data_IF_956199748757
#
_entry.id   IF_956199748757
#
_cell.length_a   1.000
_cell.length_b   1.000
_cell.length_c   1.000
_cell.angle_alpha   90.00
_cell.angle_beta   90.00
_cell.angle_gamma   90.00
#
_symmetry.space_group_name_H-M   'P 1'
#
loop_
_entity.id
_entity.type
_entity.pdbx_description
1 polymer ?
#
# COMPACT_ATOMS: atom_id res chain seq x y z
N UNK A 1 -31.88 -52.75 16.23
CA UNK A 1 -32.88 -52.29 16.98
C UNK A 1 -32.22 -50.64 17.63
N UNK A 2 -32.04 -49.58 17.22
CA UNK A 2 -32.06 -48.75 17.61
C UNK A 2 -32.72 -48.32 18.92
N UNK A 3 -32.40 -48.83 20.12
CA UNK A 3 -33.08 -48.72 20.95
C UNK A 3 -33.62 -46.75 21.44
N UNK A 4 -34.94 -46.32 21.67
CA UNK A 4 -35.14 -45.32 21.33
C UNK A 4 -34.93 -44.63 23.27
N UNK A 5 -34.12 -43.84 23.60
CA UNK A 5 -34.28 -43.59 24.70
C UNK A 5 -35.49 -42.95 25.39
N UNK A 6 -35.83 -43.18 26.63
CA UNK A 6 -36.80 -42.46 27.12
C UNK A 6 -36.48 -40.83 26.96
N UNK A 7 -37.78 -40.05 26.89
CA UNK A 7 -37.55 -38.37 27.83
C UNK A 7 -36.70 -38.45 28.79
N UNK A 8 -37.25 -38.97 29.85
CA UNK A 8 -36.34 -39.33 30.91
C UNK A 8 -34.78 -39.63 31.25
N UNK A 9 -34.54 -40.74 30.48
CA UNK A 9 -32.92 -40.99 30.12
C UNK A 9 -32.18 -40.13 29.40
N UNK A 10 -32.64 -38.99 28.58
CA UNK A 10 -32.44 -37.96 27.75
C UNK A 10 -31.81 -36.26 28.45
N UNK A 11 -33.26 -36.45 29.45
CA UNK A 11 -32.90 -35.36 30.19
C UNK A 11 -32.24 -35.90 31.16
N UNK A 12 -31.73 -36.84 31.73
CA UNK A 12 -30.81 -37.52 32.99
C UNK A 12 -29.47 -37.28 32.21
N UNK A 13 -29.13 -37.62 31.19
CA UNK A 13 -28.29 -37.71 30.21
C UNK A 13 -27.61 -36.22 30.05
N UNK A 14 -28.48 -35.22 29.45
CA UNK A 14 -28.48 -33.72 29.15
C UNK A 14 -27.43 -33.30 30.54
N UNK A 15 -28.62 -33.41 31.85
CA UNK A 15 -28.34 -32.67 33.34
C UNK A 15 -27.04 -33.32 33.57
N UNK A 16 -26.73 -34.98 33.80
CA UNK A 16 -25.07 -35.48 33.91
C UNK A 16 -24.15 -34.74 32.73
N UNK A 17 -24.06 -34.65 31.34
CA UNK A 17 -23.06 -33.79 30.97
C UNK A 17 -23.05 -32.43 31.24
N UNK A 18 -24.09 -31.76 31.59
CA UNK A 18 -24.12 -29.85 31.78
C UNK A 18 -23.51 -30.06 33.20
N UNK A 19 -23.65 -30.97 34.03
CA UNK A 19 -22.84 -30.65 35.42
C UNK A 19 -21.21 -31.09 35.23
N UNK A 20 -20.28 -32.03 34.34
CA UNK A 20 -19.25 -31.91 33.97
C UNK A 20 -18.56 -30.52 32.78
N UNK A 21 -20.08 -30.48 31.60
CA UNK A 21 -19.13 -29.75 30.81
C UNK A 21 -19.50 -28.32 30.74
N UNK A 22 -20.73 -27.85 31.27
CA UNK A 22 -21.23 -26.63 31.36
C UNK A 22 -20.71 -25.49 31.39
N UNK A 23 -19.43 -25.48 32.82
CA UNK A 23 -18.59 -24.44 32.56
C UNK A 23 -18.11 -23.74 31.66
N UNK A 24 -17.53 -25.63 30.86
CA UNK A 24 -16.37 -25.13 30.14
C UNK A 24 -17.42 -24.47 28.48
N UNK A 25 -18.36 -25.06 28.57
CA UNK A 25 -19.68 -24.78 27.52
C UNK A 25 -19.92 -23.23 27.45
N UNK A 26 -20.02 -23.06 28.76
CA UNK A 26 -19.89 -21.32 29.06
C UNK A 26 -18.85 -20.49 28.55
N UNK A 27 -17.77 -20.90 28.99
CA UNK A 27 -16.48 -20.28 28.62
C UNK A 27 -16.24 -20.11 26.89
N UNK A 28 -16.44 -21.70 26.35
CA UNK A 28 -16.31 -21.28 25.00
C UNK A 28 -17.34 -20.36 24.04
N UNK A 29 -18.76 -20.39 24.56
CA UNK A 29 -19.74 -19.23 24.38
C UNK A 29 -19.08 -17.91 24.51
N UNK A 30 -18.57 -17.61 25.71
CA UNK A 30 -18.20 -16.59 25.74
C UNK A 30 -17.10 -16.03 25.15
N UNK A 31 -16.02 -16.72 25.32
CA UNK A 31 -14.67 -16.51 23.77
C UNK A 31 -15.24 -16.45 22.58
N UNK A 32 -16.35 -17.13 21.99
CA UNK A 32 -16.79 -16.57 20.46
C UNK A 32 -17.49 -15.44 20.63
N UNK A 33 -18.13 -15.02 21.39
CA UNK A 33 -19.29 -14.08 21.91
C UNK A 33 -18.08 -12.73 21.48
N UNK A 34 -17.02 -13.14 22.91
CA UNK A 34 -15.97 -11.90 22.70
C UNK A 34 -14.88 -11.49 21.47
N UNK A 35 -14.45 -12.44 21.19
CA UNK A 35 -13.94 -12.95 19.69
C UNK A 35 -14.75 -11.87 18.84
N UNK A 36 -16.08 -12.32 18.67
CA UNK A 36 -17.00 -11.54 17.29
C UNK A 36 -16.98 -10.08 17.57
N UNK A 37 -17.26 -9.87 18.71
CA UNK A 37 -17.87 -8.41 19.13
C UNK A 37 -16.63 -7.35 19.04
N UNK A 38 -15.30 -8.20 19.32
CA UNK A 38 -13.69 -7.74 19.34
C UNK A 38 -13.67 -7.08 17.95
N UNK A 39 -14.03 -8.45 17.00
CA UNK A 39 -13.63 -8.43 15.67
C UNK A 39 -15.00 -7.28 14.98
N UNK A 40 -15.71 -7.38 15.11
CA UNK A 40 -16.75 -6.30 14.55
C UNK A 40 -16.37 -4.69 15.23
N UNK A 41 -16.12 -4.26 16.00
CA UNK A 41 -15.42 -3.61 17.09
C UNK A 41 -14.28 -3.10 16.02
N UNK A 42 -13.76 -3.79 16.14
CA UNK A 42 -12.05 -3.24 14.96
C UNK A 42 -12.50 -3.01 13.38
N UNK A 43 -13.17 -3.82 12.89
CA UNK A 43 -13.38 -3.37 11.67
C UNK A 43 -14.44 -2.22 11.29
N UNK A 44 -15.18 -2.05 12.54
CA UNK A 44 -16.16 -0.44 12.04
C UNK A 44 -15.00 0.60 12.69
N UNK A 45 -14.04 0.56 13.54
CA UNK A 45 -13.11 1.44 13.44
C UNK A 45 -12.29 1.48 12.11
N UNK A 46 -11.59 0.30 11.57
CA UNK A 46 -10.78 0.36 10.69
C UNK A 46 -11.58 1.28 9.29
N UNK A 47 -13.07 0.81 9.15
CA UNK A 47 -14.46 1.52 8.21
C UNK A 47 -14.01 2.70 8.10
N UNK A 48 -14.61 3.49 9.72
CA UNK A 48 -14.76 4.57 10.26
C UNK A 48 -13.30 5.59 9.99
N UNK A 49 -12.19 5.10 10.42
CA UNK A 49 -10.64 5.85 9.78
C UNK A 49 -10.48 6.00 8.36
N UNK A 50 -10.89 4.44 7.40
CA UNK A 50 -10.71 4.50 5.95
C UNK A 50 -11.75 5.68 5.52
N UNK A 51 -12.85 5.83 5.92
CA UNK A 51 -14.19 6.47 5.45
C UNK A 51 -13.34 8.80 5.69
N UNK A 52 -13.01 8.55 7.12
CA UNK A 52 -12.73 10.26 7.18
C UNK A 52 -11.31 10.04 6.31
N UNK A 53 -10.35 9.54 6.02
CA UNK A 53 -8.89 9.57 5.43
C UNK A 53 -9.66 9.81 3.79
N UNK A 54 -10.69 8.96 3.63
CA UNK A 54 -11.21 9.18 2.09
C UNK A 54 -11.95 10.79 1.93
N UNK A 55 -12.25 10.94 2.63
CA UNK A 55 -13.03 12.94 2.95
C UNK A 55 -11.82 13.62 2.87
N UNK A 56 -10.81 13.49 3.80
CA UNK A 56 -9.57 14.03 3.34
C UNK A 56 -8.36 14.58 2.30
N UNK A 57 -9.17 13.12 1.73
CA UNK A 57 -7.95 12.69 0.02
C UNK A 57 -9.15 13.64 -0.94
N UNK A 58 -10.50 13.62 -0.86
CA UNK A 58 -11.45 13.97 -1.81
C UNK A 58 -10.95 14.94 -1.89
N UNK A 59 -10.85 16.19 -0.35
CA UNK A 59 -10.49 17.53 -0.59
C UNK A 59 -9.13 18.06 -1.00
N UNK A 60 -8.02 16.97 -1.43
CA UNK A 60 -7.19 17.16 -2.48
C UNK A 60 -7.03 17.02 -3.33
N UNK A 61 -7.76 16.24 -3.84
CA UNK A 61 -8.42 15.73 -5.37
C UNK A 61 -9.05 16.85 -6.04
N UNK A 62 -10.04 17.47 -5.25
CA UNK A 62 -11.26 18.15 -5.53
C UNK A 62 -10.10 19.88 -5.54
N UNK A 63 -9.22 19.96 -4.73
CA UNK A 63 -8.00 21.25 -4.60
C UNK A 63 -7.03 20.79 -5.96
N UNK A 64 -7.14 19.99 -6.62
CA UNK A 64 -5.80 19.77 -8.00
C UNK A 64 -6.92 20.34 -8.73
N UNK A 65 -8.08 19.49 -9.13
CA UNK A 65 -8.78 19.73 -9.86
C UNK A 65 -9.14 21.16 -10.48
N UNK A 66 -9.42 22.05 -9.27
CA UNK A 66 -9.43 23.32 -9.52
C UNK A 66 -8.09 24.16 -10.52
N UNK A 67 -7.27 23.72 -10.53
CA UNK A 67 -6.64 23.85 -11.43
C UNK A 67 -6.12 23.54 -12.90
N UNK A 68 -7.15 23.13 -13.69
CA UNK A 68 -6.98 22.22 -14.70
C UNK A 68 -6.09 22.63 -15.71
N UNK A 69 -5.34 23.66 -16.14
CA UNK A 69 -4.07 23.61 -16.81
C UNK A 69 -2.82 23.23 -15.91
N UNK A 70 -3.06 22.94 -14.72
CA UNK A 70 -1.73 21.98 -13.90
C UNK A 70 -1.08 23.18 -12.74
N UNK A 71 -1.71 24.45 -13.10
CA UNK A 71 -0.91 25.67 -12.24
C UNK A 71 -1.78 25.81 -10.76
N UNK A 72 -1.19 25.18 -9.49
CA UNK A 72 -2.31 25.33 -8.77
C UNK A 72 -1.11 26.67 -7.82
N UNK A 73 -2.47 27.30 -7.44
CA UNK A 73 -2.47 28.74 -6.68
C UNK A 73 -1.51 28.17 -5.55
N UNK A 74 -0.69 29.62 -4.79
CA UNK A 74 0.16 28.56 -3.65
C UNK A 74 -0.60 28.54 -2.06
N UNK A 75 -1.88 28.95 -2.39
CA UNK A 75 -3.00 28.47 -1.28
C UNK A 75 -3.42 27.12 -1.54
N UNK A 76 -3.47 27.01 -2.90
CA UNK A 76 -4.37 25.11 -2.90
C UNK A 76 -2.72 23.85 -2.71
N UNK A 77 -1.78 24.61 -3.05
CA UNK A 77 -0.13 23.76 -2.75
C UNK A 77 -0.23 23.67 -0.92
N UNK A 78 -0.71 24.83 -0.37
CA UNK A 78 -0.22 25.35 0.90
C UNK A 78 -1.44 24.22 1.81
N UNK A 79 -3.01 23.81 0.99
CA UNK A 79 -3.82 23.49 1.56
C UNK A 79 -3.73 21.55 1.23
N UNK A 80 -3.20 21.38 -0.38
CA UNK A 80 -2.68 20.17 -0.68
C UNK A 80 -1.73 19.33 0.94
N UNK A 81 -0.56 20.00 1.04
CA UNK A 81 0.54 19.52 2.00
C UNK A 81 -0.42 19.69 3.70
N UNK A 82 -1.08 20.60 3.87
CA UNK A 82 -1.44 20.55 5.08
C UNK A 82 -2.56 19.15 4.93
N UNK A 83 -3.59 18.90 4.45
CA UNK A 83 -3.76 17.87 3.99
C UNK A 83 -3.03 16.45 4.13
N UNK A 84 -2.31 16.26 3.31
CA UNK A 84 -1.46 15.35 2.97
C UNK A 84 -0.22 15.09 4.23
N UNK A 85 -0.42 16.24 5.26
CA UNK A 85 0.33 15.90 6.47
C UNK A 85 -0.78 15.39 7.44
N UNK A 86 -1.77 15.63 7.16
CA UNK A 86 -3.17 15.12 8.48
C UNK A 86 -3.08 14.08 8.53
N UNK A 87 -3.42 13.52 6.50
CA UNK A 87 -3.35 11.50 6.02
C UNK A 87 -1.81 11.10 6.94
N UNK A 88 -1.17 11.69 6.73
CA UNK A 88 0.08 10.85 7.39
C UNK A 88 0.36 10.71 8.54
N UNK A 89 0.25 11.69 9.27
CA UNK A 89 0.12 11.54 10.89
C UNK A 89 -0.82 11.04 11.67
N UNK A 90 -2.50 10.74 11.80
CA UNK A 90 -3.61 10.61 11.50
C UNK A 90 -4.16 8.79 11.06
N UNK A 91 -3.73 9.00 9.93
CA UNK A 91 -3.97 8.18 9.20
C UNK A 91 -3.39 6.96 8.26
N UNK A 92 -1.77 7.14 8.88
CA UNK A 92 -0.62 6.44 7.99
C UNK A 92 -0.65 5.62 7.23
N UNK A 93 -1.57 4.41 8.18
CA UNK A 93 -2.05 2.93 7.91
C UNK A 93 -3.08 3.04 6.49
N UNK A 94 -3.38 4.22 6.00
CA UNK A 94 -4.66 4.06 4.74
C UNK A 94 -3.43 4.37 3.52
N UNK A 95 -3.94 3.59 2.19
CA UNK A 95 -3.64 4.02 1.33
C UNK A 95 -3.56 6.03 1.01
N UNK A 96 -4.52 6.01 1.71
CA UNK A 96 -4.65 7.58 1.15
C UNK A 96 -3.77 8.45 1.81
N UNK A 97 -3.40 7.98 2.71
CA UNK A 97 -2.02 8.61 2.82
C UNK A 97 -0.61 8.45 2.36
N UNK A 98 -0.42 6.92 2.34
CA UNK A 98 0.27 6.47 0.86
C UNK A 98 0.28 7.63 -0.28
N UNK A 99 -1.17 8.13 -0.64
CA UNK A 99 -1.38 8.87 -2.24
C UNK A 99 -0.84 10.18 -2.23
N UNK A 100 -1.27 10.77 -0.60
CA UNK A 100 -0.93 11.98 -0.54
C UNK A 100 1.09 11.99 -0.34
N UNK A 101 1.16 11.11 -0.07
CA UNK A 101 2.39 11.36 0.56
C UNK A 101 3.17 11.27 -1.38
N UNK A 102 2.69 10.34 -1.62
CA UNK A 102 3.28 10.70 -3.45
C UNK A 102 2.76 11.36 -4.00
N UNK A 103 1.27 12.32 -3.76
CA UNK A 103 1.34 13.41 -4.26
C UNK A 103 2.26 14.93 -4.13
N UNK A 104 2.74 14.75 -2.30
CA UNK A 104 3.46 16.05 -1.86
C UNK A 104 5.02 15.83 -2.83
N UNK A 105 5.23 14.77 -2.74
CA UNK A 105 6.41 14.36 -3.64
C UNK A 105 6.74 14.62 -5.15
N UNK A 106 5.43 14.55 -5.82
CA UNK A 106 5.25 15.11 -6.81
C UNK A 106 5.36 16.85 -7.02
N UNK A 107 4.83 17.43 -5.79
CA UNK A 107 4.44 19.06 -6.17
C UNK A 107 6.13 19.56 -5.70
N UNK A 108 6.63 18.86 -4.87
CA UNK A 108 8.31 18.69 -4.17
C UNK A 108 9.26 18.95 -5.60
N UNK A 109 9.20 17.85 -6.59
CA UNK A 109 9.59 17.70 -7.99
C UNK A 109 9.35 18.85 -8.69
N UNK A 110 8.09 19.39 -8.80
CA UNK A 110 7.77 20.86 -9.82
C UNK A 110 8.57 21.97 -8.70
N UNK A 111 8.74 22.15 -7.35
CA UNK A 111 9.04 22.95 -7.38
C UNK A 111 10.69 23.19 -6.48
N UNK A 112 11.00 21.94 -7.64
CA UNK A 112 12.78 21.68 -7.84
C UNK A 112 13.30 21.05 -6.07
N UNK A 113 12.50 20.85 -5.15
CA UNK A 113 12.71 20.27 -4.10
C UNK A 113 12.90 18.72 -3.95
N UNK A 114 13.96 18.39 -4.62
CA UNK A 114 14.56 16.77 -4.89
C UNK A 114 14.19 15.77 -3.43
N UNK A 115 15.47 16.77 -2.35
CA UNK A 115 15.36 16.51 -0.91
C UNK A 115 13.84 16.10 -0.36
N UNK A 116 13.03 16.56 -0.18
CA UNK A 116 11.69 16.82 0.05
C UNK A 116 10.95 15.42 -1.14
N UNK A 117 11.14 15.34 -1.98
CA UNK A 117 10.63 14.28 -2.77
C UNK A 117 10.96 13.06 -2.35
N UNK A 118 12.59 12.65 -2.53
CA UNK A 118 12.60 11.65 -1.80
C UNK A 118 12.28 11.47 -0.49
N UNK A 119 12.18 11.50 0.53
CA UNK A 119 11.53 11.77 2.15
C UNK A 119 10.51 11.41 2.26
N UNK A 120 9.47 11.98 0.96
CA UNK A 120 7.92 11.92 0.98
C UNK A 120 7.92 10.04 0.27
N UNK A 121 8.69 9.99 -0.78
CA UNK A 121 8.89 8.69 -1.20
C UNK A 121 8.91 7.75 -0.31
N UNK A 122 10.36 7.79 0.20
CA UNK A 122 10.75 6.65 1.47
C UNK A 122 9.82 6.90 2.42
N UNK A 123 9.29 7.58 2.99
CA UNK A 123 8.17 7.57 3.82
C UNK A 123 6.96 6.69 3.44
N UNK A 124 6.47 6.14 1.93
CA UNK A 124 5.67 5.71 1.67
C UNK A 124 6.51 4.14 1.81
N UNK A 125 7.30 3.96 1.01
CA UNK A 125 7.84 2.57 1.54
C UNK A 125 8.19 2.19 2.69
N UNK A 126 8.30 3.13 4.05
CA UNK A 126 8.60 2.40 5.03
C UNK A 126 7.28 2.29 5.82
N UNK A 127 5.99 3.33 5.59
CA UNK A 127 4.92 2.98 5.87
C UNK A 127 3.68 1.86 5.88
N UNK A 128 4.38 0.68 5.02
CA UNK A 128 3.33 -0.18 4.83
C UNK A 128 2.77 -0.28 3.47
N UNK A 129 2.78 1.03 2.37
CA UNK A 129 1.99 0.84 1.76
C UNK A 129 1.93 -0.59 0.93
N UNK A 130 0.66 -0.43 -0.09
CA UNK A 130 0.13 -1.67 -0.38
C UNK A 130 1.27 -2.45 -1.90
N UNK A 131 1.67 -3.65 -1.85
CA UNK A 131 2.22 -4.00 -2.58
C UNK A 131 1.97 -3.86 -4.48
N UNK A 132 0.96 -3.37 -4.53
CA UNK A 132 0.68 -2.94 -5.77
C UNK A 132 1.29 -1.95 -6.06
N UNK A 133 1.66 -0.98 -4.88
CA UNK A 133 1.95 0.32 -5.21
C UNK A 133 3.19 0.64 -4.90
N UNK A 134 4.23 -0.20 -4.42
CA UNK A 134 5.55 -0.41 -3.63
C UNK A 134 6.39 -0.02 -5.12
N UNK A 135 5.96 -1.08 -6.41
CA UNK A 135 7.15 -1.12 -7.60
C UNK A 135 7.06 0.64 -7.95
N UNK A 136 5.93 1.37 -8.19
CA UNK A 136 5.50 1.85 -8.65
C UNK A 136 6.60 3.54 -8.05
N UNK A 137 6.38 3.53 -6.68
CA UNK A 137 6.97 4.48 -5.63
C UNK A 137 8.73 4.31 -5.80
N UNK A 138 9.23 2.80 -5.63
CA UNK A 138 10.45 2.67 -5.76
C UNK A 138 11.09 2.92 -7.22
N UNK A 139 10.54 2.94 -8.17
CA UNK A 139 10.71 2.90 -9.85
C UNK A 139 10.76 4.79 -9.74
N UNK A 140 9.56 5.34 -9.46
CA UNK A 140 10.09 7.63 -8.67
C UNK A 140 11.19 7.45 -8.33
N UNK A 141 11.37 6.64 -7.28
CA UNK A 141 12.14 7.02 -6.08
C UNK A 141 13.75 6.38 -6.51
N UNK A 142 14.35 5.58 -7.87
CA UNK A 142 15.17 5.51 -8.47
C UNK A 142 15.27 6.38 -9.34
N UNK A 143 14.94 7.03 -10.23
CA UNK A 143 14.99 7.91 -10.98
C UNK A 143 15.09 9.63 -10.08
N UNK A 144 14.57 9.88 -9.00
CA UNK A 144 15.00 10.77 -8.17
C UNK A 144 16.23 11.11 -8.22
N UNK A 145 16.63 9.80 -7.51
CA UNK A 145 17.94 9.14 -7.19
C UNK A 145 19.18 9.94 -8.31
N UNK A 146 19.02 9.28 -9.41
CA UNK A 146 19.61 9.31 -10.65
C UNK A 146 19.58 11.02 -11.46
N UNK A 147 18.50 12.20 -10.65
CA UNK A 147 18.51 13.03 -11.34
C UNK A 147 19.19 13.63 -9.94
N UNK A 148 20.08 13.16 -8.85
CA UNK A 148 21.26 13.95 -8.03
C UNK A 148 22.16 13.06 -8.62
N UNK A 149 22.44 12.45 -9.86
CA UNK A 149 23.62 11.90 -9.94
C UNK A 149 23.80 10.59 -9.11
N UNK A 150 23.11 9.67 -8.25
CA UNK A 150 23.34 9.33 -7.45
C UNK A 150 22.90 7.75 -8.13
N UNK A 151 23.80 7.63 -9.08
CA UNK A 151 23.39 6.22 -10.10
C UNK A 151 23.86 4.93 -9.34
N UNK A 152 24.21 4.92 -8.65
CA UNK A 152 25.11 3.14 -8.41
C UNK A 152 23.83 3.20 -7.11
N UNK A 153 23.26 4.40 -6.07
CA UNK A 153 22.35 4.10 -5.25
C UNK A 153 20.77 4.21 -6.42
N UNK A 154 20.53 4.52 -7.60
CA UNK A 154 19.86 4.07 -8.05
C UNK A 154 19.18 2.93 -8.35
N UNK A 155 20.61 1.97 -9.06
CA UNK A 155 20.69 1.22 -9.46
C UNK A 155 20.28 -0.13 -8.28
N UNK A 156 20.96 -0.16 -7.44
CA UNK A 156 20.94 -0.58 -5.80
C UNK A 156 19.39 -0.75 -5.38
N UNK A 157 18.90 0.53 -5.27
CA UNK A 157 17.42 0.80 -5.35
C UNK A 157 16.66 -0.69 -6.19
N UNK A 158 16.55 -0.53 -7.60
CA UNK A 158 15.74 -1.01 -8.58
C UNK A 158 16.31 -2.61 -8.42
N UNK A 159 17.69 -3.25 -8.20
CA UNK A 159 18.03 -4.33 -8.15
C UNK A 159 17.37 -5.30 -6.64
N UNK A 160 16.92 -4.35 -5.58
CA UNK A 160 16.60 -5.20 -4.68
C UNK A 160 15.40 -4.64 -4.00
N UNK A 161 14.61 -4.56 -5.29
CA UNK A 161 12.97 -4.34 -4.99
C UNK A 161 12.15 -5.10 -6.07
N UNK A 162 11.06 -6.02 -5.98
CA UNK A 162 10.30 -6.38 -6.44
C UNK A 162 9.74 -5.34 -7.35
N UNK A 163 9.78 -5.55 -8.47
CA UNK A 163 8.95 -5.00 -9.67
C UNK A 163 7.26 -5.29 -10.06
N UNK A 164 7.14 -6.08 -9.66
CA UNK A 164 5.90 -6.52 -9.70
C UNK A 164 5.51 -7.00 -11.27
N UNK A 165 4.62 -5.67 -11.35
CA UNK A 165 3.93 -5.43 -12.46
C UNK A 165 4.81 -4.92 -14.08
N UNK A 166 5.75 -4.27 -12.69
CA UNK A 166 6.71 -2.84 -13.80
C UNK A 166 7.95 -3.29 -14.29
N UNK A 167 8.27 -4.75 -14.47
CA UNK A 167 9.37 -5.56 -15.24
C UNK A 167 10.20 -4.81 -16.00
N UNK A 168 9.58 -4.44 -16.89
CA UNK A 168 9.63 -3.44 -18.50
C UNK A 168 10.28 -1.97 -18.02
N UNK A 169 9.68 -1.34 -17.49
CA UNK A 169 10.17 0.14 -16.28
C UNK A 169 10.95 -0.19 -15.88
N UNK A 170 11.19 -1.06 -15.06
CA UNK A 170 12.55 -1.39 -14.25
C UNK A 170 13.80 -1.30 -15.03
N UNK A 171 14.01 -2.43 -15.81
CA UNK A 171 14.97 -3.25 -16.91
C UNK A 171 14.80 -1.66 -17.74
N UNK A 172 14.23 -0.72 -18.34
CA UNK A 172 14.43 -0.08 -18.96
C UNK A 172 15.26 1.03 -18.08
N UNK A 173 14.93 1.13 -16.92
CA UNK A 173 15.91 2.34 -16.30
C UNK A 173 17.48 2.04 -15.69
N UNK A 174 16.92 0.47 -15.54
CA UNK A 174 18.57 0.24 -15.22
C UNK A 174 19.87 0.08 -16.12
N UNK A 175 18.84 0.08 -17.75
CA UNK A 175 19.59 -0.13 -19.05
C UNK A 175 20.24 1.53 -19.15
N UNK A 176 19.19 2.81 -18.84
CA UNK A 176 19.44 3.95 -18.70
C UNK A 176 20.49 4.44 -17.28
N UNK A 177 20.61 3.70 -16.62
CA UNK A 177 21.91 3.60 -15.52
C UNK A 177 22.87 3.16 -15.70
N UNK A 178 22.75 2.14 -16.40
CA UNK A 178 24.12 1.49 -17.36
C UNK A 178 24.73 2.61 -17.91
N UNK A 179 24.11 2.98 -19.17
CA UNK A 179 24.61 3.96 -19.97
C UNK A 179 25.60 4.86 -19.10
N UNK A 180 24.77 5.83 -18.94
CA UNK A 180 25.47 6.79 -18.09
C UNK A 180 26.35 6.08 -17.11
N UNK A 181 26.15 4.77 -16.69
CA UNK A 181 27.95 4.67 -15.52
C UNK A 181 28.84 4.36 -16.85
N UNK A 182 28.62 3.91 -17.94
CA UNK A 182 29.54 3.91 -18.86
C UNK A 182 29.30 2.16 -19.10
N UNK A 183 28.41 1.57 -18.87
CA UNK A 183 28.16 0.16 -18.43
C UNK A 183 27.69 -0.75 -19.82
N UNK A 184 28.28 -0.52 -20.69
CA UNK A 184 27.50 -0.89 -21.98
C UNK A 184 26.74 -2.14 -22.12
N UNK A 185 27.52 -3.10 -21.95
CA UNK A 185 27.19 -4.67 -21.93
C UNK A 185 26.07 -5.09 -20.86
N UNK A 186 25.97 -4.47 -20.11
CA UNK A 186 24.77 -4.74 -19.01
C UNK A 186 23.62 -3.40 -19.15
N UNK A 187 23.59 -2.34 -19.95
CA UNK A 187 22.99 -1.69 -20.64
C UNK A 187 21.77 -2.47 -21.72
N UNK A 188 22.70 -2.82 -22.60
CA UNK A 188 22.57 -3.72 -23.47
C UNK A 188 21.55 -5.04 -23.05
N UNK A 189 21.83 -5.34 -21.92
CA UNK A 189 21.13 -6.86 -21.10
C UNK A 189 19.72 -6.28 -20.88
N UNK A 190 20.28 -5.37 -19.94
CA UNK A 190 18.61 -4.80 -19.49
C UNK A 190 17.70 -4.10 -20.55
N UNK A 191 18.10 -3.52 -21.54
CA UNK A 191 17.27 -3.03 -22.71
C UNK A 191 16.41 -4.21 -23.12
N UNK A 192 17.29 -5.49 -23.70
CA UNK A 192 17.07 -6.73 -24.32
C UNK A 192 15.70 -7.09 -22.95
N UNK A 193 15.89 -7.68 -22.08
CA UNK A 193 15.24 -7.80 -20.96
C UNK A 193 13.73 -7.41 -20.63
N UNK A 194 13.87 -5.90 -20.82
CA UNK A 194 12.88 -4.73 -20.95
C UNK A 194 12.05 -5.23 -22.61
N UNK A 195 12.44 -5.03 -23.27
CA UNK A 195 11.60 -5.45 -24.77
C UNK A 195 11.22 -6.73 -24.43
N UNK A 196 11.70 -7.60 -24.02
CA UNK A 196 10.96 -9.18 -23.72
C UNK A 196 9.83 -9.55 -22.80
N UNK A 197 10.05 -8.48 -21.64
CA UNK A 197 8.65 -7.88 -20.42
C UNK A 197 8.00 -7.56 -21.59
N UNK A 198 8.15 -6.33 -22.06
CA UNK A 198 7.16 -5.91 -22.63
C UNK A 198 5.69 -7.08 -23.80
N UNK A 199 6.61 -7.34 -24.19
CA UNK A 199 5.84 -7.75 -25.78
C UNK A 199 5.59 -9.68 -24.68
N UNK A 200 5.54 -10.19 -23.43
CA UNK A 200 4.67 -11.11 -22.79
C UNK A 200 3.96 -10.66 -21.82
N UNK A 201 4.07 -9.36 -21.79
CA UNK A 201 2.84 -8.29 -21.53
C UNK A 201 1.31 -8.13 -22.44
N UNK A 202 2.06 -7.94 -23.66
CA UNK A 202 0.67 -7.84 -24.74
C UNK A 202 0.23 -9.29 -25.26
N UNK A 203 0.94 -10.31 -24.97
CA UNK A 203 0.22 -11.82 -25.52
C UNK A 203 -0.80 -12.18 -24.21
N UNK A 204 -0.74 -11.47 -23.10
CA UNK A 204 -1.83 -12.08 -22.39
C UNK A 204 -2.80 -10.98 -21.83
N UNK A 205 -2.87 -9.87 -23.37
CA UNK A 205 -3.78 -9.18 -23.57
C UNK A 205 -4.62 -9.63 -24.55
N UNK A 206 -4.15 -10.69 -25.06
CA UNK A 206 -5.00 -10.96 -26.20
C UNK A 206 -5.46 -12.22 -26.81
#
# INVERSE_FOLDING_TARGET
MVSERTEEEQIEAFKNWWAENGLKTILGIFLIFGGYVGWQSYESKVASESQAASDIWQTIITTMNEAPDGNLSQENIVSIHKNGDKLKNEYGSTSYAHFAAAMKAKLAVEANNIELAVQELNWVLDNGADNAFVPIITLRLAKLEASRKNYEEALKILENADPGTLKSSFEETKGDLYMVLERTDEAYTAYNSAILFNKSSDQLLN
#
